data_IF_507997798386
#
_entry.id   IF_507997798386
#
_cell.length_a   1.000
_cell.length_b   1.000
_cell.length_c   1.000
_cell.angle_alpha   90.00
_cell.angle_beta   90.00
_cell.angle_gamma   90.00
#
_symmetry.space_group_name_H-M   'P 1'
#
loop_
_entity.id
_entity.type
_entity.pdbx_description
1 polymer ?
#
# COMPACT_ATOMS: atom_id res chain seq x y z
N UNK A 1 39.51 16.91 -35.66
CA UNK A 1 37.74 17.00 -35.51
C UNK A 1 37.39 16.09 -34.36
N UNK A 2 37.64 16.35 -33.40
CA UNK A 2 37.78 15.51 -31.59
C UNK A 2 35.99 15.64 -31.43
N UNK A 3 35.56 14.40 -31.70
CA UNK A 3 34.26 14.00 -30.78
C UNK A 3 34.45 13.96 -29.16
N UNK A 4 33.88 14.80 -28.57
CA UNK A 4 33.53 14.83 -27.21
C UNK A 4 32.63 13.79 -26.73
N UNK A 5 32.84 12.86 -26.53
CA UNK A 5 32.20 12.16 -25.46
C UNK A 5 31.41 12.30 -24.31
N UNK A 6 30.11 13.46 -24.11
CA UNK A 6 29.22 13.54 -23.16
C UNK A 6 29.09 12.59 -21.93
N UNK A 7 30.17 12.40 -20.86
CA UNK A 7 29.53 11.56 -19.76
C UNK A 7 28.27 12.09 -19.33
N UNK A 8 27.64 11.31 -18.93
CA UNK A 8 26.47 11.70 -18.59
C UNK A 8 26.40 11.43 -16.72
N UNK A 9 26.16 12.65 -16.20
CA UNK A 9 26.79 12.86 -14.62
C UNK A 9 25.59 11.81 -13.82
N UNK A 10 26.73 11.41 -13.51
CA UNK A 10 26.19 9.70 -11.87
C UNK A 10 24.93 10.08 -11.00
N UNK A 11 24.65 11.48 -11.49
CA UNK A 11 23.25 11.64 -10.49
C UNK A 11 21.57 10.76 -11.16
N UNK A 12 21.51 11.06 -12.38
CA UNK A 12 20.77 10.41 -13.10
C UNK A 12 20.85 9.11 -13.00
N UNK A 13 21.87 8.12 -12.51
CA UNK A 13 21.62 6.97 -12.37
C UNK A 13 21.29 6.33 -11.05
N UNK A 14 21.72 6.92 -10.04
CA UNK A 14 21.64 7.00 -8.37
C UNK A 14 19.53 7.22 -8.50
N UNK A 15 18.73 7.68 -9.73
CA UNK A 15 17.52 8.25 -9.35
C UNK A 15 17.00 6.91 -9.89
N UNK A 16 16.99 6.13 -11.26
CA UNK A 16 16.85 4.81 -11.79
C UNK A 16 16.76 3.57 -10.64
N UNK A 17 17.99 3.60 -9.97
CA UNK A 17 18.16 2.32 -9.22
C UNK A 17 17.04 2.84 -7.64
N UNK A 18 16.74 3.33 -7.48
CA UNK A 18 16.08 4.05 -6.05
C UNK A 18 14.62 3.70 -6.43
N UNK A 19 14.51 3.63 -7.71
CA UNK A 19 13.07 3.00 -8.03
C UNK A 19 12.90 1.37 -8.09
N UNK A 20 13.67 0.79 -8.09
CA UNK A 20 13.68 -0.48 -7.73
C UNK A 20 13.66 -1.47 -7.00
N UNK A 21 13.77 -0.61 -5.86
CA UNK A 21 13.55 -1.19 -4.84
C UNK A 21 12.59 -1.31 -3.43
N UNK A 22 11.42 -0.99 -3.51
CA UNK A 22 10.30 -0.15 -2.97
C UNK A 22 9.02 -1.01 -3.46
N UNK A 23 8.71 -2.39 -3.01
CA UNK A 23 7.56 -2.94 -3.12
C UNK A 23 6.60 -2.41 -2.54
N UNK A 24 5.28 -1.86 -3.27
CA UNK A 24 4.26 -1.41 -2.69
C UNK A 24 3.47 -2.87 -1.76
N UNK A 25 3.63 -3.25 -0.87
CA UNK A 25 2.95 -4.24 -0.06
C UNK A 25 1.58 -4.33 -0.10
N UNK A 26 0.72 -4.68 -0.37
CA UNK A 26 -1.14 -4.79 -0.21
C UNK A 26 -1.21 -5.61 1.05
N UNK A 27 -2.00 -4.62 1.74
CA UNK A 27 -2.58 -4.89 3.37
C UNK A 27 -3.79 -5.57 2.63
N UNK A 28 -4.71 -5.13 2.40
CA UNK A 28 -6.02 -5.86 1.71
C UNK A 28 -6.59 -5.52 0.33
N UNK A 29 -7.54 -6.53 -0.12
CA UNK A 29 -7.92 -5.43 -1.29
C UNK A 29 -9.60 -6.20 -0.91
N UNK A 30 -10.52 -5.38 -1.85
CA UNK A 30 -11.91 -5.60 -1.73
C UNK A 30 -12.69 -5.40 -2.56
N UNK A 31 -13.26 -6.04 -3.83
CA UNK A 31 -13.75 -6.52 -5.29
C UNK A 31 -14.89 -5.05 -4.82
N UNK A 32 -15.54 -4.98 -5.66
CA UNK A 32 -16.40 -3.69 -6.29
C UNK A 32 -17.17 -3.73 -7.10
N UNK A 33 -18.39 -3.10 -7.14
CA UNK A 33 -18.89 -3.13 -9.20
C UNK A 33 -18.06 -2.50 -9.94
N UNK A 34 -18.82 -3.31 -11.06
CA UNK A 34 -18.38 -2.76 -12.11
C UNK A 34 -16.63 -3.55 -12.85
N UNK A 35 -16.21 -4.51 -12.10
CA UNK A 35 -15.25 -5.16 -12.40
C UNK A 35 -13.84 -4.34 -11.48
N UNK A 36 -14.09 -3.44 -10.54
CA UNK A 36 -13.35 -2.64 -9.80
C UNK A 36 -12.83 -2.88 -8.67
N UNK A 37 -11.55 -2.75 -8.16
CA UNK A 37 -10.89 -2.89 -7.01
C UNK A 37 -10.71 -1.91 -6.04
N UNK A 38 -10.88 -1.92 -4.79
CA UNK A 38 -10.43 -1.29 -3.84
C UNK A 38 -9.20 -1.99 -3.14
N UNK A 39 -7.92 -1.53 -3.19
CA UNK A 39 -6.86 -2.06 -2.51
C UNK A 39 -6.17 -0.72 -1.87
N UNK A 40 -6.16 -1.20 -0.49
CA UNK A 40 -5.47 -0.70 0.67
C UNK A 40 -3.67 -1.30 0.65
N UNK A 41 -2.87 -0.09 0.74
CA UNK A 41 -1.30 -0.71 0.83
C UNK A 41 -0.66 -0.45 2.24
N UNK A 42 -0.23 -1.32 2.69
CA UNK A 42 0.50 -1.31 4.05
C UNK A 42 1.27 0.15 4.39
N UNK A 43 1.14 1.01 3.36
CA UNK A 43 1.75 2.42 3.52
C UNK A 43 0.53 3.47 4.06
N UNK A 44 -0.55 2.74 4.20
CA UNK A 44 -2.09 3.51 4.35
C UNK A 44 -2.06 4.04 2.94
N UNK A 45 -2.11 3.77 2.09
CA UNK A 45 -2.27 4.61 0.60
C UNK A 45 -3.89 3.80 0.33
N UNK A 46 -4.98 4.10 -0.19
CA UNK A 46 -5.80 3.54 -0.82
C UNK A 46 -5.87 3.78 -2.37
N UNK A 47 -5.85 2.26 -3.28
CA UNK A 47 -6.12 3.27 -4.27
C UNK A 47 -7.82 2.28 -5.00
N UNK A 48 -8.35 2.68 -5.69
CA UNK A 48 -8.83 2.19 -6.73
C UNK A 48 -8.22 1.45 -8.22
N UNK A 49 -8.50 0.52 -8.41
CA UNK A 49 -8.29 0.00 -9.47
C UNK A 49 -9.33 -0.35 -10.63
N UNK A 50 -9.45 0.02 -11.89
CA UNK A 50 -10.59 -0.99 -12.52
C UNK A 50 -9.75 -1.79 -13.49
N UNK A 51 -10.25 -3.09 -13.42
CA UNK A 51 -9.87 -4.34 -13.74
C UNK A 51 -10.25 -4.27 -15.36
N UNK A 52 -11.61 -3.36 -16.09
CA UNK A 52 -11.77 -3.59 -17.17
C UNK A 52 -11.13 -3.48 -18.07
N UNK A 53 -9.82 -2.62 -18.47
CA UNK A 53 -9.16 -2.50 -19.20
C UNK A 53 -8.42 -3.70 -20.14
N UNK A 54 -8.02 -5.10 -19.07
CA UNK A 54 -7.11 -5.82 -19.09
C UNK A 54 -8.00 -7.06 -19.81
N UNK A 55 -9.21 -6.95 -19.83
CA UNK A 55 -10.31 -7.77 -20.50
C UNK A 55 -9.73 -7.86 -22.09
N UNK A 56 -9.79 -6.62 -22.43
CA UNK A 56 -9.29 -6.33 -23.80
C UNK A 56 -7.60 -6.33 -24.73
N UNK A 57 -6.76 -6.38 -23.24
CA UNK A 57 -5.39 -6.22 -23.09
C UNK A 57 -4.94 -7.69 -23.04
N UNK A 58 -5.82 -8.61 -22.06
CA UNK A 58 -5.06 -9.76 -21.81
C UNK A 58 -5.84 -10.71 -21.54
N UNK A 59 -6.47 -11.69 -22.64
CA UNK A 59 -7.47 -12.61 -22.79
C UNK A 59 -7.26 -13.43 -21.23
N UNK A 60 -6.60 -13.77 -20.67
CA UNK A 60 -6.21 -14.56 -19.66
C UNK A 60 -7.52 -14.21 -18.41
N UNK A 61 -8.11 -12.86 -18.34
CA UNK A 61 -8.38 -12.04 -17.32
C UNK A 61 -10.00 -12.06 -18.20
N UNK A 62 -10.37 -12.64 -19.53
CA UNK A 62 -11.80 -12.57 -20.18
C UNK A 62 -12.57 -13.66 -18.95
N UNK A 63 -12.05 -14.59 -18.46
CA UNK A 63 -12.64 -15.56 -17.90
C UNK A 63 -13.31 -14.70 -16.28
N UNK A 64 -13.20 -14.15 -16.29
CA UNK A 64 -13.30 -13.11 -14.86
C UNK A 64 -14.42 -12.31 -15.12
N UNK A 65 -14.35 -11.74 -16.20
CA UNK A 65 -15.94 -11.37 -16.78
C UNK A 65 -16.92 -11.78 -17.11
N UNK A 66 -16.61 -13.18 -17.69
CA UNK A 66 -17.81 -14.16 -17.88
C UNK A 66 -17.92 -14.66 -16.06
N UNK A 67 -17.36 -14.83 -15.02
CA UNK A 67 -18.12 -15.57 -14.13
C UNK A 67 -17.43 -13.90 -13.05
N UNK A 68 -18.34 -13.30 -12.62
CA UNK A 68 -18.57 -12.52 -12.03
C UNK A 68 -18.27 -12.85 -10.45
N UNK A 69 -18.79 -14.47 -10.35
CA UNK A 69 -18.56 -14.33 -8.72
C UNK A 69 -17.13 -15.11 -8.23
N UNK A 70 -15.95 -15.21 -9.92
CA UNK A 70 -14.87 -15.57 -9.38
C UNK A 70 -14.10 -14.17 -9.08
N UNK A 71 -14.63 -12.88 -10.35
CA UNK A 71 -13.77 -12.07 -9.96
C UNK A 71 -14.44 -11.53 -8.08
N UNK A 72 -15.42 -11.72 -7.47
CA UNK A 72 -15.49 -11.48 -6.27
C UNK A 72 -14.66 -12.22 -5.23
N UNK A 73 -14.01 -13.23 -5.76
CA UNK A 73 -12.54 -14.15 -4.58
C UNK A 73 -11.63 -13.68 -4.33
N UNK A 74 -11.29 -12.51 -5.09
CA UNK A 74 -9.94 -12.12 -5.34
C UNK A 74 -9.31 -11.93 -3.95
N UNK A 75 -7.84 -12.38 -4.05
CA UNK A 75 -7.30 -12.53 -2.87
C UNK A 75 -5.85 -11.56 -2.42
N UNK A 76 -5.22 -11.43 -1.37
CA UNK A 76 -4.07 -10.72 -1.54
C UNK A 76 -2.96 -12.31 -1.06
N UNK A 77 -1.81 -12.34 -1.84
CA UNK A 77 -0.84 -13.33 -2.20
C UNK A 77 -0.24 -13.72 -1.12
N UNK A 78 0.84 -14.70 -0.97
CA UNK A 78 1.10 -14.89 0.28
C UNK A 78 2.32 -13.92 0.44
N UNK A 79 2.48 -12.70 1.12
CA UNK A 79 3.64 -11.81 0.95
C UNK A 79 2.80 -9.85 0.99
N UNK A 80 1.91 -9.91 -0.13
CA UNK A 80 1.53 -8.29 -0.03
C UNK A 80 1.91 -8.26 -1.69
N UNK A 81 2.82 -9.45 -2.40
CA UNK A 81 3.44 -8.64 -3.47
C UNK A 81 1.98 -8.70 -4.71
N UNK A 82 1.14 -9.00 -4.70
CA UNK A 82 0.67 -9.16 -5.50
C UNK A 82 -1.49 -9.37 -4.80
N UNK A 83 -1.90 -9.50 -6.14
CA UNK A 83 -3.50 -10.30 -5.70
C UNK A 83 -3.75 -11.23 -6.79
N UNK A 84 -4.73 -12.20 -6.38
CA UNK A 84 -4.98 -13.80 -7.38
C UNK A 84 -6.15 -13.58 -7.46
N UNK A 85 -6.73 -14.64 -7.81
CA UNK A 85 -7.76 -14.99 -8.41
C UNK A 85 -7.40 -16.36 -8.91
N UNK A 86 -7.31 -17.69 -7.67
CA UNK A 86 -6.99 -18.96 -7.43
C UNK A 86 -6.05 -18.81 -7.57
N UNK A 87 -5.43 -20.08 -8.60
CA UNK A 87 -3.79 -20.26 -8.92
C UNK A 87 -3.75 -20.14 -10.28
N UNK A 88 -4.22 -19.12 -10.83
CA UNK A 88 -4.14 -18.99 -12.49
C UNK A 88 -4.03 -17.55 -12.52
N UNK A 89 -4.26 -16.73 -11.98
CA UNK A 89 -4.96 -15.27 -12.69
C UNK A 89 -4.04 -14.39 -11.08
N UNK A 90 -3.37 -13.63 -11.59
CA UNK A 90 -2.64 -12.38 -10.46
C UNK A 90 -2.46 -11.24 -11.33
N UNK A 91 -2.54 -9.89 -10.48
CA UNK A 91 -1.49 -9.03 -10.79
C UNK A 91 -0.55 -8.64 -9.35
N UNK A 92 0.67 -7.62 -10.10
CA UNK A 92 1.45 -7.65 -9.20
C UNK A 92 1.23 -6.03 -8.66
N UNK A 93 1.77 -5.84 -7.29
CA UNK A 93 1.61 -4.60 -6.23
C UNK A 93 2.02 -3.33 -7.19
N UNK A 94 2.96 -3.70 -8.38
CA UNK A 94 3.81 -2.03 -8.58
C UNK A 94 2.49 -2.17 -9.63
N UNK A 95 2.02 -3.02 -10.30
CA UNK A 95 0.85 -2.49 -11.56
C UNK A 95 -0.83 -1.72 -10.76
N UNK A 96 -0.96 -2.46 -9.23
CA UNK A 96 -2.00 -1.74 -9.04
C UNK A 96 -1.76 -0.36 -8.24
N UNK A 97 -0.20 -0.40 -7.85
CA UNK A 97 0.21 0.74 -7.16
C UNK A 97 0.21 2.19 -8.46
N UNK A 98 1.09 1.53 -9.82
CA UNK A 98 1.00 2.66 -10.71
C UNK A 98 0.00 3.12 -11.58
N UNK A 99 -1.03 1.55 -12.03
CA UNK A 99 -2.18 2.21 -12.57
C UNK A 99 -3.53 2.37 -11.75
N UNK A 100 -3.69 2.09 -10.54
CA UNK A 100 -4.55 2.31 -9.18
C UNK A 100 -4.60 4.45 -9.35
N UNK A 101 -5.76 4.60 -9.09
CA UNK A 101 -6.32 6.09 -8.94
C UNK A 101 -6.73 6.39 -7.53
N UNK A 102 -5.46 7.01 -6.71
CA UNK A 102 -5.78 6.85 -5.41
C UNK A 102 -6.57 7.71 -5.15
N UNK A 103 -7.37 6.76 -4.17
CA UNK A 103 -8.30 7.55 -3.40
C UNK A 103 -8.55 8.45 -1.76
N UNK A 104 -8.61 9.04 -1.54
CA UNK A 104 -8.67 9.41 -0.12
C UNK A 104 -10.11 9.13 0.55
N UNK A 105 -9.31 8.28 1.85
CA UNK A 105 -10.66 7.82 2.73
C UNK A 105 -10.35 8.38 4.29
N UNK A 106 -11.76 8.39 4.68
CA UNK A 106 -11.33 8.69 6.31
C UNK A 106 -10.43 8.13 7.00
N UNK A 107 -9.85 6.58 6.53
CA UNK A 107 -9.38 5.79 7.07
C UNK A 107 -7.95 6.26 6.45
N UNK A 108 -7.17 6.67 5.92
CA UNK A 108 -6.10 6.82 5.00
C UNK A 108 -5.02 7.35 5.98
N UNK A 109 -4.14 6.81 6.01
CA UNK A 109 -2.84 7.21 7.11
C UNK A 109 -3.39 6.65 8.38
N UNK A 110 -3.92 5.73 9.07
CA UNK A 110 -4.77 5.38 9.97
C UNK A 110 -4.05 3.98 9.74
N UNK A 111 -3.69 3.45 10.88
CA UNK A 111 -3.25 1.88 11.34
C UNK A 111 -3.25 1.83 12.63
N UNK A 112 -3.17 0.21 13.26
CA UNK A 112 -3.15 -0.52 14.51
C UNK A 112 -2.46 -0.25 15.02
N UNK A 113 -2.39 0.13 16.78
CA UNK A 113 -1.44 0.32 17.37
C UNK A 113 -0.32 -0.96 17.00
N UNK A 114 -0.37 -2.25 17.02
CA UNK A 114 -0.09 -3.32 17.06
C UNK A 114 0.90 -3.06 15.68
N UNK A 115 0.60 -2.70 14.42
CA UNK A 115 1.23 -2.44 13.08
C UNK A 115 1.79 -1.80 13.27
N UNK A 116 1.74 -0.24 13.74
CA UNK A 116 2.60 0.97 14.14
C UNK A 116 4.14 0.35 14.61
N UNK A 117 3.49 -0.72 15.52
CA UNK A 117 4.81 -1.36 16.66
C UNK A 117 6.02 -1.94 16.01
N UNK A 118 4.92 -3.11 14.76
CA UNK A 118 6.08 -3.47 13.98
C UNK A 118 6.86 -2.60 12.42
N UNK A 119 5.92 -1.77 12.04
CA UNK A 119 6.72 -1.31 11.40
C UNK A 119 7.43 -0.04 11.75
N UNK A 120 7.28 0.83 12.65
CA UNK A 120 8.71 1.31 13.96
C UNK A 120 10.14 0.80 14.20
N UNK A 121 9.45 -0.53 14.58
CA UNK A 121 10.22 -1.17 15.78
C UNK A 121 10.42 -0.98 16.78
N UNK A 122 9.41 -1.05 17.52
CA UNK A 122 8.69 -0.20 18.56
C UNK A 122 8.09 -1.20 19.53
N UNK A 123 8.38 -1.36 20.60
CA UNK A 123 7.24 -1.74 21.87
C UNK A 123 6.21 -1.17 22.10
N UNK A 124 4.92 -2.02 21.89
CA UNK A 124 3.32 -1.15 22.37
C UNK A 124 3.28 -0.81 23.94
N UNK A 125 4.15 -1.24 24.78
CA UNK A 125 4.40 -0.23 25.83
C UNK A 125 5.00 1.11 25.80
N UNK A 126 6.12 1.41 24.43
CA UNK A 126 6.45 2.82 24.08
C UNK A 126 5.05 3.79 23.54
N UNK A 127 4.75 3.07 22.61
CA UNK A 127 3.43 3.86 22.19
C UNK A 127 2.70 4.56 23.36
N UNK A 128 2.18 3.29 24.49
CA UNK A 128 1.34 3.45 25.11
C UNK A 128 1.26 4.62 26.64
N UNK A 129 3.26 4.83 26.49
CA UNK A 129 3.74 5.74 27.59
C UNK A 129 3.46 6.84 26.66
N UNK A 130 3.70 7.29 25.17
CA UNK A 130 3.37 8.19 24.62
C UNK A 130 2.50 9.03 24.78
N UNK A 131 0.88 7.78 24.62
CA UNK A 131 -0.06 8.60 24.44
C UNK A 131 -0.33 9.20 25.97
N UNK A 132 0.08 8.37 27.21
CA UNK A 132 -0.13 8.53 28.72
C UNK A 132 0.21 9.89 28.73
N UNK A 133 1.64 10.28 28.34
CA UNK A 133 2.11 11.37 28.08
C UNK A 133 2.06 12.56 27.39
N UNK A 134 0.97 12.44 26.60
CA UNK A 134 0.81 13.44 25.57
C UNK A 134 1.23 13.63 24.60
N UNK A 135 3.05 12.79 24.03
CA UNK A 135 3.87 12.91 22.98
C UNK A 135 2.44 12.64 21.73
N UNK A 136 1.76 11.64 21.55
CA UNK A 136 0.61 11.10 21.13
C UNK A 136 -0.49 11.30 21.61
N UNK A 137 -1.44 12.55 20.74
CA UNK A 137 -2.36 13.62 21.65
C UNK A 137 -3.58 12.34 21.21
N UNK A 138 -4.46 11.92 22.03
CA UNK A 138 -5.54 11.19 22.03
C UNK A 138 -6.13 12.32 21.39
N UNK A 139 -7.45 11.94 20.26
CA UNK A 139 -8.45 12.36 20.06
C UNK A 139 -7.95 13.27 18.57
N UNK A 140 -6.25 13.17 18.42
CA UNK A 140 -5.50 14.04 17.50
C UNK A 140 -5.06 12.94 16.47
N UNK A 141 -3.67 12.16 17.04
CA UNK A 141 -2.78 11.67 16.58
C UNK A 141 -3.17 9.62 16.72
N UNK A 142 -3.60 9.92 17.79
CA UNK A 142 -4.39 8.63 18.35
C UNK A 142 -5.72 8.34 18.82
N UNK A 143 -6.60 7.59 18.37
CA UNK A 143 -8.53 6.97 18.92
C UNK A 143 -8.38 6.24 19.62
N UNK A 144 -9.10 5.72 20.43
CA UNK A 144 -9.45 4.04 20.73
C UNK A 144 -10.93 3.99 20.21
N UNK A 145 -10.84 2.75 19.19
CA UNK A 145 -11.75 2.32 18.70
C UNK A 145 -12.02 1.38 20.09
N UNK A 146 -13.42 1.06 20.83
CA UNK A 146 -13.20 0.15 21.59
C UNK A 146 -12.24 -0.47 22.42
N UNK A 147 -11.44 -2.00 22.34
CA UNK A 147 -10.33 -1.82 23.09
C UNK A 147 -9.36 -1.63 22.00
N UNK A 148 -9.39 -1.63 21.10
CA UNK A 148 -8.32 -0.91 19.99
C UNK A 148 -7.93 0.15 19.43
N UNK A 149 -6.45 0.38 19.98
CA UNK A 149 -5.81 1.83 19.31
C UNK A 149 -5.69 1.92 17.84
N UNK A 150 -5.68 3.34 17.68
CA UNK A 150 -5.28 3.61 16.38
C UNK A 150 -4.59 5.11 16.31
N UNK A 151 -3.69 4.43 15.12
CA UNK A 151 -2.49 5.85 15.15
C UNK A 151 -2.28 6.12 14.10
N UNK A 152 -2.68 7.62 13.71
CA UNK A 152 -2.03 7.96 12.09
C UNK A 152 -0.34 8.50 12.10
N UNK A 153 -0.56 7.81 11.38
CA UNK A 153 1.37 7.50 10.26
C UNK A 153 2.01 9.05 10.22
N UNK A 154 1.11 9.75 9.96
CA UNK A 154 1.86 11.26 10.33
C UNK A 154 1.97 11.67 11.68
N UNK A 155 1.60 10.97 12.71
CA UNK A 155 1.70 11.40 14.32
C UNK A 155 3.10 10.56 14.05
N UNK A 156 2.89 9.09 14.18
CA UNK A 156 4.12 8.49 13.72
C UNK A 156 5.34 9.39 13.35
N UNK A 157 5.27 9.37 11.95
CA UNK A 157 6.27 9.99 11.45
C UNK A 157 6.93 10.99 12.33
N UNK A 158 5.96 11.79 12.59
CA UNK A 158 6.54 13.39 13.52
C UNK A 158 7.13 13.17 14.68
N UNK A 159 7.06 11.78 15.14
CA UNK A 159 7.60 11.70 16.46
C UNK A 159 8.56 10.73 16.38
N UNK A 160 8.62 9.83 15.41
CA UNK A 160 9.25 8.33 15.89
C UNK A 160 10.03 8.91 14.19
N UNK A 161 10.09 9.49 13.17
CA UNK A 161 10.64 9.59 11.77
C UNK A 161 10.36 8.66 10.91
N UNK A 162 10.34 8.51 10.07
CA UNK A 162 10.06 6.87 8.95
C UNK A 162 10.05 6.35 9.46
N UNK A 163 9.10 4.99 9.42
CA UNK A 163 9.37 3.94 10.25
C UNK A 163 10.46 2.81 9.24
N UNK A 164 10.98 1.84 9.75
CA UNK A 164 11.73 1.15 9.19
C UNK A 164 11.26 0.28 8.21
N UNK A 165 11.01 0.49 6.99
CA UNK A 165 10.74 -0.48 5.26
C UNK A 165 11.21 -1.91 5.53
#
# INVERSE_FOLDING_TARGET
MLIMKRVMPCARIARVFRRCSMFHKIKSVSPLADFKLTVQFCEGVTKLYDVNPLFEKLPVFASLKENPAEFGCVSVDVGGYGIIWGDELDLSCDELWEHGETVDTPFDGLMALSDATELWGLNESTLRKAISYGKLVNGVDVCKFGKQWVVSVNAMNREYGAGAR
#
